data_IF_099332223001
#
_entry.id   IF_099332223001
#
_cell.length_a   1.000
_cell.length_b   1.000
_cell.length_c   1.000
_cell.angle_alpha   90.00
_cell.angle_beta   90.00
_cell.angle_gamma   90.00
#
_symmetry.space_group_name_H-M   'P 1'
#
loop_
_entity.id
_entity.type
_entity.pdbx_description
1 polymer ?
#
# COMPACT_ATOMS: atom_id res chain seq x y z
N UNK A 1 10.72 3.87 -19.14
CA UNK A 1 10.00 4.21 -18.07
C UNK A 1 9.59 4.96 -18.54
N UNK A 2 8.37 4.96 -18.55
CA UNK A 2 7.15 6.47 -18.60
C UNK A 2 7.36 6.69 -17.08
N UNK A 3 7.65 8.21 -16.82
CA UNK A 3 7.83 9.25 -15.88
C UNK A 3 6.21 9.95 -15.83
N UNK A 4 5.78 9.19 -15.31
CA UNK A 4 4.48 9.68 -14.79
C UNK A 4 4.92 10.00 -13.93
N UNK A 5 4.38 11.42 -13.44
CA UNK A 5 5.18 11.84 -12.51
C UNK A 5 4.07 11.76 -11.19
N UNK A 6 5.17 11.44 -9.86
CA UNK A 6 4.11 11.38 -8.45
C UNK A 6 3.53 12.02 -8.40
N UNK A 7 1.83 12.08 -7.69
CA UNK A 7 1.15 12.62 -8.07
C UNK A 7 0.67 12.48 -6.22
N UNK A 8 0.92 12.19 -5.55
CA UNK A 8 0.27 12.06 -4.11
C UNK A 8 1.02 12.74 -3.22
N UNK A 9 1.29 13.87 -3.19
CA UNK A 9 1.31 15.35 -1.84
C UNK A 9 0.35 15.77 -1.19
N UNK A 10 1.11 15.53 0.35
CA UNK A 10 -0.04 16.29 1.15
C UNK A 10 -0.61 17.53 1.58
N UNK A 11 -1.61 18.16 1.34
CA UNK A 11 -3.04 18.71 0.72
C UNK A 11 -3.25 18.86 -0.41
N UNK A 12 -2.96 17.85 -1.63
CA UNK A 12 -3.56 17.31 -3.13
C UNK A 12 -4.51 16.33 -3.00
N UNK A 13 -5.04 15.83 -3.73
CA UNK A 13 -6.38 15.19 -4.31
C UNK A 13 -5.38 13.76 -4.18
N UNK A 14 -6.02 12.87 -3.36
CA UNK A 14 -5.13 11.21 -3.30
C UNK A 14 -5.75 10.85 -4.34
N UNK A 15 -4.79 10.37 -5.81
CA UNK A 15 -4.92 9.80 -7.01
C UNK A 15 -5.83 8.38 -6.80
N UNK A 16 -7.29 8.51 -7.49
CA UNK A 16 -7.73 7.29 -7.75
C UNK A 16 -7.56 6.26 -8.47
N UNK A 17 -6.45 5.47 -8.58
CA UNK A 17 -5.86 4.41 -9.03
C UNK A 17 -6.68 3.20 -9.12
N UNK A 18 -6.69 2.37 -10.43
CA UNK A 18 -7.33 0.99 -10.51
C UNK A 18 -6.28 -0.08 -9.92
N UNK A 19 -7.30 -1.03 -9.17
CA UNK A 19 -6.36 -1.66 -8.13
C UNK A 19 -7.18 -3.19 -8.63
N UNK A 20 -6.68 -4.45 -7.80
CA UNK A 20 -7.48 -5.79 -8.59
C UNK A 20 -7.43 -6.28 -6.92
N UNK A 21 -8.58 -6.99 -6.33
CA UNK A 21 -8.99 -7.47 -5.41
C UNK A 21 -7.86 -9.21 -5.25
N UNK A 22 -7.87 -10.19 -4.54
CA UNK A 22 -8.00 -10.73 -4.91
C UNK A 22 -8.39 -12.21 -4.82
N UNK A 23 -10.11 -11.68 -5.49
CA UNK A 23 -10.39 -12.64 -6.44
C UNK A 23 -10.97 -12.32 -7.79
N UNK A 24 -9.80 -11.57 -8.17
CA UNK A 24 -9.39 -11.07 -9.89
C UNK A 24 -10.22 -10.25 -10.22
N UNK A 25 -11.55 -9.61 -9.43
CA UNK A 25 -12.16 -8.14 -9.37
C UNK A 25 -11.50 -6.90 -9.64
N UNK A 26 -11.39 -5.87 -10.80
CA UNK A 26 -11.18 -4.74 -11.19
C UNK A 26 -11.88 -3.78 -10.38
N UNK A 27 -11.40 -2.86 -9.55
CA UNK A 27 -12.07 -2.02 -8.14
C UNK A 27 -11.02 -1.05 -8.91
N UNK A 28 -10.96 -0.21 -7.56
CA UNK A 28 -10.27 1.68 -7.42
C UNK A 28 -10.01 1.63 -5.66
N UNK A 29 -8.93 2.15 -5.63
CA UNK A 29 -8.50 2.58 -3.90
C UNK A 29 -9.68 3.31 -3.22
N UNK A 30 -10.76 4.32 -4.09
CA UNK A 30 -11.32 4.91 -3.79
C UNK A 30 -12.56 4.31 -3.11
N UNK A 31 -12.69 3.19 -3.74
CA UNK A 31 -13.78 1.86 -2.99
C UNK A 31 -13.60 1.30 -1.86
N UNK A 32 -12.35 1.62 -1.27
CA UNK A 32 -11.84 1.32 -0.06
C UNK A 32 -11.99 2.76 0.77
N UNK A 33 -12.41 3.47 0.14
CA UNK A 33 -12.22 4.75 1.21
C UNK A 33 -14.15 4.84 1.87
N UNK A 34 -14.37 4.18 3.22
CA UNK A 34 -15.24 4.98 3.77
C UNK A 34 -14.37 6.24 4.77
N UNK A 35 -15.45 7.44 4.81
CA UNK A 35 -14.73 8.34 5.08
C UNK A 35 -14.01 8.37 6.66
N UNK A 36 -12.63 9.41 6.34
CA UNK A 36 -11.79 9.70 7.13
C UNK A 36 -11.03 8.76 7.43
N UNK A 37 -9.97 7.80 7.14
CA UNK A 37 -9.42 6.66 8.23
C UNK A 37 -7.85 6.44 7.46
N UNK A 38 -6.88 6.25 8.30
CA UNK A 38 -5.74 5.78 8.30
C UNK A 38 -5.14 4.51 8.12
N UNK A 39 -3.59 4.51 7.63
CA UNK A 39 -2.89 3.46 7.93
C UNK A 39 -1.52 3.43 7.95
N UNK A 40 -0.56 2.58 7.99
CA UNK A 40 0.00 0.95 8.11
C UNK A 40 1.35 0.67 8.62
N UNK A 41 2.17 0.28 8.78
CA UNK A 41 2.07 -1.95 9.10
C UNK A 41 2.02 -2.33 10.92
N UNK A 42 2.88 -1.13 11.52
CA UNK A 42 2.04 -1.28 12.96
C UNK A 42 0.97 -1.04 13.20
N UNK A 43 0.28 -0.85 12.19
CA UNK A 43 -1.43 -1.59 11.70
C UNK A 43 -1.76 -2.71 12.43
N UNK A 44 -1.05 -4.40 12.99
CA UNK A 44 -1.45 -5.19 13.36
C UNK A 44 -1.78 -4.58 14.71
N UNK A 45 -1.16 -3.96 15.45
CA UNK A 45 -1.80 -2.62 16.59
C UNK A 45 -2.60 -1.76 16.27
N UNK A 46 -2.22 -0.70 14.88
CA UNK A 46 -3.51 0.34 14.70
C UNK A 46 -4.40 0.12 13.92
N UNK A 47 -4.77 -0.87 13.80
CA UNK A 47 -6.05 -2.03 13.13
C UNK A 47 -6.58 -2.10 14.51
N UNK A 48 -6.37 -2.28 15.32
CA UNK A 48 -6.58 -2.95 16.92
C UNK A 48 -7.24 -1.41 17.77
N UNK A 49 -6.05 -0.77 17.60
CA UNK A 49 -6.17 0.01 18.23
C UNK A 49 -7.12 1.75 17.71
N UNK A 50 -7.57 1.79 16.38
CA UNK A 50 -8.08 2.98 15.75
C UNK A 50 -8.64 1.84 14.86
N UNK A 51 -9.87 0.71 14.51
CA UNK A 51 -10.33 0.24 13.69
C UNK A 51 -11.38 0.67 13.65
N UNK A 52 -11.84 1.12 15.01
CA UNK A 52 -13.29 1.72 15.56
C UNK A 52 -13.42 3.46 14.39
N UNK A 53 -12.24 4.08 14.30
CA UNK A 53 -12.01 5.18 13.50
C UNK A 53 -10.95 5.26 12.28
N UNK A 54 -10.69 4.37 12.23
CA UNK A 54 -10.17 3.83 10.87
C UNK A 54 -10.24 2.79 10.47
N UNK A 55 -9.91 2.59 8.95
CA UNK A 55 -9.88 1.73 7.82
C UNK A 55 -8.70 1.39 6.93
N UNK A 56 -8.48 0.22 6.63
CA UNK A 56 -7.11 0.10 6.58
C UNK A 56 -6.65 -1.02 5.35
N UNK A 57 -5.93 -0.59 4.55
CA UNK A 57 -5.59 -1.41 3.08
C UNK A 57 -4.20 -1.69 2.77
N UNK A 58 -3.94 -2.66 2.52
CA UNK A 58 -2.35 -3.30 1.73
C UNK A 58 -2.97 -3.41 0.31
N UNK A 59 -1.87 -2.35 -0.54
CA UNK A 59 -1.71 -2.44 -2.06
C UNK A 59 -0.75 -2.82 -2.26
N UNK A 60 -0.45 -4.62 -2.35
CA UNK A 60 0.51 -5.03 -2.85
C UNK A 60 1.08 -4.38 -4.48
N UNK A 61 2.35 -4.03 -4.18
CA UNK A 61 3.25 -3.65 -5.63
C UNK A 61 3.71 -4.74 -6.18
N UNK A 62 4.53 -4.11 -7.60
CA UNK A 62 5.85 -5.00 -7.72
C UNK A 62 6.86 -5.16 -6.74
N UNK A 63 7.79 -5.67 -6.88
CA UNK A 63 8.74 -6.61 -6.18
C UNK A 63 9.99 -5.66 -6.26
N UNK A 64 10.48 -5.19 -5.20
CA UNK A 64 11.28 -3.96 -5.15
C UNK A 64 12.96 -4.50 -5.29
N UNK A 65 13.20 -5.69 -5.38
CA UNK A 65 14.33 -6.79 -5.31
C UNK A 65 13.78 -8.16 -5.97
N UNK A 66 12.94 -7.85 -7.11
CA UNK A 66 13.13 -8.79 -8.27
C UNK A 66 14.11 -9.49 -8.69
N UNK A 67 14.76 -10.66 -8.48
CA UNK A 67 15.60 -11.47 -8.52
C UNK A 67 16.25 -11.83 -9.75
N UNK A 68 16.64 -11.30 -10.76
CA UNK A 68 17.28 -12.75 -12.05
C UNK A 68 18.25 -12.81 -11.62
N UNK A 69 18.45 -13.40 -10.55
CA UNK A 69 19.10 -14.42 -10.32
C UNK A 69 20.49 -14.45 -9.61
N UNK A 70 20.35 -13.41 -8.23
CA UNK A 70 20.86 -13.48 -7.37
C UNK A 70 20.78 -12.71 -5.87
N UNK A 71 20.77 -13.68 -4.97
CA UNK A 71 20.04 -13.39 -3.45
C UNK A 71 20.88 -12.91 -2.68
N UNK A 72 20.13 -12.14 -1.68
CA UNK A 72 20.60 -12.16 0.08
C UNK A 72 19.63 -12.92 0.59
N UNK A 73 19.98 -13.68 1.92
CA UNK A 73 19.78 -14.65 2.39
C UNK A 73 18.00 -14.56 3.32
N UNK A 74 18.28 -13.41 3.16
CA UNK A 74 16.61 -13.11 4.41
C UNK A 74 15.27 -12.55 3.33
N UNK A 75 15.69 -12.84 1.75
CA UNK A 75 14.40 -12.38 1.29
C UNK A 75 13.62 -13.36 1.06
N UNK A 76 12.44 -12.93 0.69
CA UNK A 76 11.51 -14.20 -0.07
C UNK A 76 11.94 -14.09 -1.67
N UNK A 77 11.82 -14.68 -1.93
CA UNK A 77 12.40 -15.09 -3.54
C UNK A 77 11.54 -14.91 -4.27
N UNK A 78 10.86 -13.67 -4.86
CA UNK A 78 9.59 -13.43 -5.53
C UNK A 78 10.43 -13.19 -7.12
N UNK A 79 10.51 -13.76 -8.40
CA UNK A 79 10.78 -13.43 -9.42
C UNK A 79 9.70 -12.02 -9.81
N UNK A 80 10.70 -11.51 -10.62
CA UNK A 80 9.72 -10.21 -11.30
C UNK A 80 8.45 -10.53 -11.81
N UNK A 81 7.06 -10.34 -11.17
CA UNK A 81 5.73 -10.78 -11.93
C UNK A 81 5.98 -9.96 -13.42
N UNK A 82 5.45 -11.37 -14.53
CA UNK A 82 5.24 -11.11 -15.75
C UNK A 82 3.96 -10.84 -16.08
N UNK A 83 2.52 -11.87 -14.92
CA UNK A 83 1.22 -11.68 -15.00
C UNK A 83 0.76 -11.05 -14.04
N UNK A 84 -0.52 -10.78 -13.53
CA UNK A 84 -1.41 -10.52 -12.83
C UNK A 84 -1.60 -11.59 -11.40
N UNK A 85 -1.28 -12.64 -12.07
CA UNK A 85 -1.85 -13.95 -11.38
C UNK A 85 -0.59 -14.28 -10.44
N UNK A 86 0.92 -13.84 -10.71
CA UNK A 86 1.95 -13.96 -10.10
C UNK A 86 2.13 -12.89 -9.25
N UNK A 87 1.37 -12.32 -9.09
CA UNK A 87 1.10 -10.94 -8.39
C UNK A 87 0.35 -11.22 -7.45
N UNK A 88 -0.93 -11.85 -7.84
CA UNK A 88 -2.27 -12.40 -6.71
C UNK A 88 -1.53 -13.86 -6.32
N UNK A 89 -0.66 -14.66 -6.46
CA UNK A 89 -0.13 -15.43 -5.92
C UNK A 89 0.67 -15.02 -4.95
N UNK A 90 1.85 -14.28 -5.18
CA UNK A 90 2.48 -13.11 -4.18
C UNK A 90 2.47 -13.02 -3.24
N UNK A 91 0.72 -12.01 -3.14
CA UNK A 91 0.04 -11.40 -2.52
C UNK A 91 -0.74 -12.07 -1.67
N UNK A 92 -0.75 -13.19 -1.77
CA UNK A 92 -1.41 -14.64 -1.13
C UNK A 92 -0.43 -14.87 0.34
N UNK A 93 0.61 -14.71 0.11
CA UNK A 93 1.91 -14.71 1.11
C UNK A 93 0.99 -13.06 2.19
N UNK A 94 1.10 -12.56 1.83
CA UNK A 94 0.54 -11.62 3.25
C UNK A 94 -0.77 -11.81 3.64
N UNK A 95 -1.51 -12.96 3.07
CA UNK A 95 -2.78 -13.15 3.65
C UNK A 95 -2.19 -14.32 4.94
N UNK A 96 -1.54 -14.87 4.85
CA UNK A 96 -1.02 -15.98 5.97
C UNK A 96 -0.62 -15.04 7.05
N UNK A 97 -0.36 -13.85 7.15
CA UNK A 97 0.04 -13.18 8.10
C UNK A 97 -0.84 -12.84 9.05
N UNK A 98 -2.24 -12.61 8.31
CA UNK A 98 -3.11 -11.66 9.38
C UNK A 98 -3.07 -10.67 9.41
N UNK A 99 -3.61 -9.77 8.10
CA UNK A 99 -3.13 -8.24 8.72
C UNK A 99 -4.79 -7.31 9.08
N UNK A 100 -5.52 -8.13 9.46
CA UNK A 100 -6.67 -7.87 9.53
C UNK A 100 -7.32 -7.08 8.90
N UNK A 101 -7.04 -6.89 7.29
CA UNK A 101 -7.46 -5.99 6.58
C UNK A 101 -7.60 -6.46 5.04
N UNK A 102 -8.46 -6.02 4.32
CA UNK A 102 -8.15 -6.26 2.65
C UNK A 102 -6.73 -6.18 1.90
N UNK A 103 -6.32 -6.59 1.58
CA UNK A 103 -5.45 -6.72 0.46
C UNK A 103 -5.55 -6.61 -0.72
N UNK A 104 -5.17 -5.79 -1.69
CA UNK A 104 -5.46 -5.97 -2.81
C UNK A 104 -4.20 -5.43 -3.79
N UNK A 105 -4.15 -5.84 -5.08
CA UNK A 105 -2.64 -5.57 -5.88
C UNK A 105 -2.89 -4.44 -6.80
N UNK A 106 -1.85 -3.60 -7.20
CA UNK A 106 -2.18 -2.71 -8.14
C UNK A 106 -1.51 -3.54 -9.71
N UNK A 107 -2.17 -2.98 -10.70
CA UNK A 107 -2.41 -3.66 -11.41
C UNK A 107 -0.85 -3.65 -12.54
N UNK A 108 -0.70 -4.46 -13.57
CA UNK A 108 0.27 -4.72 -13.78
C UNK A 108 1.29 -3.63 -14.70
N UNK A 109 0.48 -2.53 -14.61
CA UNK A 109 0.70 -1.17 -15.12
C UNK A 109 1.92 -0.62 -14.29
N UNK A 110 1.36 -1.18 -12.86
CA UNK A 110 2.21 -0.09 -11.29
C UNK A 110 1.89 1.15 -11.39
N UNK A 111 0.19 1.57 -11.83
CA UNK A 111 -0.28 3.19 -12.20
C UNK A 111 -0.44 3.44 -10.62
N UNK A 112 -1.07 2.63 -9.51
CA UNK A 112 -0.87 3.16 -7.99
C UNK A 112 0.79 2.99 -7.31
N UNK A 113 1.73 2.29 -7.72
CA UNK A 113 3.00 2.48 -7.28
C UNK A 113 3.58 3.43 -7.86
N UNK A 114 3.11 3.98 -8.98
CA UNK A 114 3.97 5.50 -9.54
C UNK A 114 3.46 6.61 -9.04
N UNK A 115 2.17 6.56 -9.08
CA UNK A 115 1.42 7.67 -8.90
C UNK A 115 1.82 8.50 -7.50
N UNK A 116 1.72 7.12 -6.68
CA UNK A 116 2.17 7.31 -5.06
C UNK A 116 3.74 7.29 -4.54
N UNK A 117 4.46 7.00 -5.91
CA UNK A 117 6.00 7.26 -5.90
C UNK A 117 6.17 6.20 -4.29
N UNK A 118 5.41 4.61 -4.50
CA UNK A 118 5.11 3.94 -3.19
C UNK A 118 6.78 2.77 -2.99
N UNK A 119 6.90 3.14 -3.78
CA UNK A 119 8.67 1.90 -4.25
C UNK A 119 9.73 2.30 -3.28
N UNK A 120 10.29 1.72 -2.05
CA UNK A 120 10.31 0.26 -2.25
C UNK A 120 9.08 -0.15 -1.87
N UNK A 121 8.37 0.62 -0.61
CA UNK A 121 7.16 0.50 0.19
C UNK A 121 6.72 1.86 0.68
N UNK A 122 5.98 2.06 1.31
CA UNK A 122 5.42 3.49 1.71
C UNK A 122 4.01 3.64 2.20
N UNK A 123 3.60 4.18 3.13
CA UNK A 123 2.92 4.57 4.17
C UNK A 123 2.15 5.85 3.62
N UNK A 124 0.72 6.16 4.13
CA UNK A 124 -0.23 7.77 3.63
C UNK A 124 -1.30 7.05 4.07
N UNK A 125 -1.85 8.40 4.41
CA UNK A 125 -3.05 8.76 4.85
C UNK A 125 -4.25 9.68 4.42
N UNK A 126 -5.59 9.21 4.05
CA UNK A 126 -6.04 9.65 3.22
C UNK A 126 -6.96 10.15 4.07
N UNK A 127 -7.76 11.20 3.76
CA UNK A 127 -8.88 11.77 4.77
C UNK A 127 -9.46 12.66 3.91
N UNK A 128 -11.09 12.32 3.68
CA UNK A 128 -11.93 12.35 2.50
C UNK A 128 -11.23 12.99 1.00
N UNK A 129 -10.80 11.71 1.26
CA UNK A 129 -10.51 11.59 -0.24
C UNK A 129 -8.81 12.92 -1.11
N UNK A 130 -8.38 13.32 0.68
CA UNK A 130 -6.89 14.36 0.54
C UNK A 130 -5.67 13.73 0.85
N UNK A 131 -4.82 13.02 0.50
CA UNK A 131 -3.73 12.85 1.13
C UNK A 131 -3.24 14.04 2.91
N UNK A 132 -3.43 13.46 3.58
CA UNK A 132 -2.71 14.31 4.58
C UNK A 132 -1.32 14.02 5.90
N UNK A 133 -1.18 12.69 5.34
CA UNK A 133 0.22 12.26 5.39
C UNK A 133 0.72 11.69 4.37
N UNK A 134 2.18 11.41 4.11
CA UNK A 134 3.08 10.77 2.85
C UNK A 134 4.04 10.31 3.54
N UNK A 135 4.80 9.41 4.07
CA UNK A 135 5.55 9.14 4.52
C UNK A 135 6.82 8.71 3.36
N UNK A 136 7.87 8.72 4.46
CA UNK A 136 9.35 8.84 3.91
C UNK A 136 9.29 7.30 2.89
N UNK A 137 10.32 6.90 1.93
CA UNK A 137 10.11 5.63 0.96
C UNK A 137 10.65 4.75 2.21
N UNK A 138 10.63 3.09 2.12
CA UNK A 138 11.40 2.18 3.06
C UNK A 138 12.19 1.79 2.54
N UNK A 139 13.22 0.95 3.38
CA UNK A 139 12.88 0.96 4.73
C UNK A 139 13.16 1.61 5.61
N UNK A 140 14.19 2.56 5.29
CA UNK A 140 15.19 3.26 6.58
C UNK A 140 13.61 4.26 6.46
N UNK A 141 12.94 4.69 5.80
CA UNK A 141 11.90 5.66 5.86
C UNK A 141 10.70 5.00 5.94
N UNK A 142 10.32 3.86 6.75
CA UNK A 142 9.20 3.59 7.17
C UNK A 142 8.68 3.51 8.47
N UNK A 143 7.68 4.58 9.18
CA UNK A 143 7.55 5.05 10.34
C UNK A 143 6.01 4.87 10.62
N UNK A 144 5.74 4.17 10.96
CA UNK A 144 3.84 3.62 11.85
C UNK A 144 3.74 4.76 12.59
N UNK A 145 4.56 5.26 13.42
CA UNK A 145 4.77 5.99 14.72
C UNK A 145 4.06 7.49 14.28
N UNK A 146 4.72 7.57 13.22
CA UNK A 146 4.32 9.42 12.54
C UNK A 146 2.70 9.14 11.65
N UNK A 147 2.36 7.80 11.76
CA UNK A 147 1.17 7.79 11.30
C UNK A 147 -0.37 7.61 12.46
N UNK A 148 0.57 7.03 13.42
CA UNK A 148 -0.09 6.80 15.14
C UNK A 148 -0.61 8.53 15.43
N UNK A 149 0.37 9.21 15.11
CA UNK A 149 0.74 10.60 15.68
C UNK A 149 -0.19 11.69 14.87
N UNK A 150 -0.63 10.75 13.94
CA UNK A 150 -1.76 11.90 12.89
C UNK A 150 -2.83 11.28 12.89
N UNK A 151 -3.32 9.89 13.26
CA UNK A 151 -4.53 9.20 13.76
C UNK A 151 -4.97 9.72 15.34
N UNK A 152 -3.85 10.39 16.14
CA UNK A 152 -4.45 10.34 17.54
C UNK A 152 -4.63 12.25 17.36
N UNK A 153 -4.56 12.56 16.38
CA UNK A 153 -4.71 13.91 16.26
C UNK A 153 -6.97 14.00 14.90
N UNK A 154 -7.12 13.10 14.94
CA UNK A 154 -8.05 12.98 13.82
C UNK A 154 -9.51 12.41 14.59
N UNK A 155 -9.42 12.12 16.11
CA UNK A 155 -10.15 11.85 17.50
C UNK A 155 -10.71 12.88 17.90
#
# INVERSE_FOLDING_TARGET
MDLSREEAFVGDRAPDTPVVTLNSKKTRISNFFKANRPLLDEFKQLVKDFGAVADFLIVYIAEAHATDGWSFANNVDIQKHTHLQERLAAAQVLVKEDPMCPIVVDEMTNISASKYGALPERLFVLQSGMVIYKGKRGPWGYNPQEVRGVLEKIN
#
